data_IF_535561867650
#
_entry.id   IF_535561867650
#
_cell.length_a   1.000
_cell.length_b   1.000
_cell.length_c   1.000
_cell.angle_alpha   90.00
_cell.angle_beta   90.00
_cell.angle_gamma   90.00
#
_symmetry.space_group_name_H-M   'P 1'
#
loop_
_entity.id
_entity.type
_entity.pdbx_description
1 polymer ?
#
# COMPACT_ATOMS: atom_id res chain seq x y z
N UNK A 1 1.09 6.85 -13.08
CA UNK A 1 1.54 6.43 -12.47
C UNK A 1 0.87 5.19 -11.77
N UNK A 2 1.00 4.35 -10.88
CA UNK A 2 -0.01 3.60 -10.18
C UNK A 2 1.17 3.39 -8.60
N UNK A 3 -0.08 4.00 -7.73
CA UNK A 3 0.76 3.59 -6.37
C UNK A 3 0.26 2.44 -5.68
N UNK A 4 0.67 1.40 -4.88
CA UNK A 4 0.19 0.53 -4.34
C UNK A 4 1.19 0.20 -3.04
N UNK A 5 0.28 -0.23 -2.21
CA UNK A 5 0.90 -0.91 -0.63
C UNK A 5 0.11 -1.99 -0.34
N UNK A 6 1.68 -2.56 0.00
CA UNK A 6 1.95 -4.17 -0.23
C UNK A 6 3.48 -4.43 0.20
N UNK A 7 3.62 -5.50 -0.07
CA UNK A 7 5.06 -6.56 0.16
C UNK A 7 5.65 -6.26 -0.84
N UNK A 8 7.22 -6.20 -0.41
CA UNK A 8 7.85 -5.63 -2.13
C UNK A 8 8.38 -7.14 -2.63
N UNK A 9 8.26 -7.99 -1.50
CA UNK A 9 8.26 -9.09 -2.25
C UNK A 9 7.40 -9.68 -3.49
N UNK A 10 6.56 -9.20 -3.18
CA UNK A 10 5.26 -9.54 -4.17
C UNK A 10 5.17 -8.69 -5.60
N UNK A 11 6.09 -7.54 -5.59
CA UNK A 11 5.66 -6.37 -6.47
C UNK A 11 7.42 -5.80 -7.20
N UNK A 12 8.03 -5.94 -6.67
CA UNK A 12 9.34 -5.86 -7.54
C UNK A 12 9.38 -6.22 -8.28
N UNK A 13 9.17 -7.57 -8.73
CA UNK A 13 9.58 -8.26 -9.79
C UNK A 13 8.37 -7.51 -11.20
N UNK A 14 7.07 -6.88 -10.79
CA UNK A 14 6.51 -6.22 -12.11
C UNK A 14 6.99 -5.00 -11.98
N UNK A 15 7.96 -4.74 -11.91
CA UNK A 15 8.61 -3.04 -12.26
C UNK A 15 8.17 -2.17 -11.14
N UNK A 16 7.65 -2.57 -10.06
CA UNK A 16 7.16 -1.38 -9.10
C UNK A 16 8.73 -0.93 -8.43
N UNK A 17 8.81 0.03 -7.58
CA UNK A 17 9.76 0.54 -6.77
C UNK A 17 9.54 1.11 -5.87
N UNK A 18 10.51 1.08 -4.83
CA UNK A 18 9.89 2.04 -3.38
C UNK A 18 9.58 3.66 -3.68
N UNK A 19 9.01 4.51 -3.16
CA UNK A 19 8.18 5.43 -3.06
C UNK A 19 8.67 6.35 -2.76
N UNK A 20 10.06 6.29 -1.99
CA UNK A 20 11.30 7.95 -1.84
C UNK A 20 12.09 7.71 -2.99
N UNK A 21 12.13 6.60 -3.96
CA UNK A 21 12.60 6.82 -5.16
C UNK A 21 12.35 7.94 -6.05
N UNK A 22 10.73 7.97 -5.99
CA UNK A 22 10.23 8.88 -6.95
C UNK A 22 9.74 10.07 -6.25
N UNK A 23 10.39 10.01 -5.30
CA UNK A 23 9.67 11.68 -4.07
C UNK A 23 8.26 11.12 -3.76
N UNK A 24 7.29 10.18 -3.85
CA UNK A 24 6.33 9.83 -3.62
C UNK A 24 6.06 9.82 -1.78
N UNK A 25 5.31 10.65 -1.30
CA UNK A 25 5.13 10.87 0.08
C UNK A 25 4.01 10.82 0.60
N UNK A 26 3.54 10.46 1.96
CA UNK A 26 2.08 11.13 2.37
C UNK A 26 2.29 12.18 2.98
N UNK A 27 1.50 13.12 3.35
CA UNK A 27 1.40 14.09 4.62
C UNK A 27 2.68 13.92 5.73
N UNK A 28 3.21 15.30 5.62
CA UNK A 28 4.72 15.38 6.58
C UNK A 28 5.48 15.01 5.98
N UNK A 29 5.70 14.46 4.48
CA UNK A 29 7.07 13.76 4.14
C UNK A 29 7.24 12.23 4.64
N UNK A 30 6.33 11.44 5.15
CA UNK A 30 7.07 10.21 5.59
C UNK A 30 6.77 8.90 4.36
N UNK A 31 7.31 8.00 4.24
CA UNK A 31 8.05 7.18 3.33
C UNK A 31 7.35 5.58 3.79
N UNK A 32 6.20 5.35 3.57
CA UNK A 32 5.99 4.16 3.93
C UNK A 32 6.56 2.99 2.84
N UNK A 33 6.70 2.10 4.16
CA UNK A 33 8.00 1.36 3.68
C UNK A 33 7.28 0.12 2.80
N UNK A 34 5.85 -0.09 3.06
CA UNK A 34 5.06 -1.01 2.05
C UNK A 34 4.51 0.15 0.61
N UNK A 35 4.63 1.17 0.42
CA UNK A 35 4.07 2.49 -0.50
C UNK A 35 5.22 1.54 -1.94
N UNK A 36 5.04 1.54 -2.99
CA UNK A 36 5.36 1.71 -4.03
C UNK A 36 5.10 2.11 -5.29
N UNK A 37 5.69 2.64 -6.22
CA UNK A 37 5.34 3.31 -7.30
C UNK A 37 5.55 2.52 -8.72
N UNK A 38 5.15 2.88 -9.54
CA UNK A 38 5.51 2.37 -10.89
C UNK A 38 4.85 3.12 -12.00
N UNK A 39 5.74 3.92 -13.27
CA UNK A 39 5.67 4.50 -13.68
C UNK A 39 4.90 4.09 -14.91
N UNK A 40 4.16 4.60 -15.45
CA UNK A 40 3.29 4.10 -16.75
C UNK A 40 3.95 4.91 -17.85
N UNK A 41 4.57 5.62 -18.00
CA UNK A 41 5.67 6.66 -18.85
C UNK A 41 6.62 6.73 -18.42
N UNK A 42 7.74 6.70 -18.85
CA UNK A 42 9.16 6.92 -18.23
C UNK A 42 9.15 7.94 -18.31
N UNK A 43 10.12 8.79 -17.17
CA UNK A 43 10.03 10.32 -16.45
C UNK A 43 8.72 10.89 -16.74
N UNK A 44 7.83 10.70 -16.23
CA UNK A 44 6.70 10.58 -15.64
C UNK A 44 6.83 11.42 -14.43
N UNK A 45 7.41 11.21 -13.47
CA UNK A 45 7.74 11.57 -12.23
C UNK A 45 9.33 12.22 -12.07
N UNK A 46 8.84 13.79 -12.74
CA UNK A 46 9.79 14.44 -12.65
C UNK A 46 11.03 15.03 -11.85
N UNK A 47 11.00 14.19 -10.74
CA UNK A 47 11.52 14.44 -9.37
C UNK A 47 10.89 15.00 -8.44
N UNK A 48 10.03 16.17 -8.55
CA UNK A 48 9.27 16.77 -7.53
C UNK A 48 8.78 16.12 -6.66
N UNK A 49 8.47 16.73 -5.46
CA UNK A 49 7.97 15.69 -4.56
C UNK A 49 6.26 15.69 -4.73
N UNK A 50 5.58 14.46 -4.66
CA UNK A 50 4.56 14.02 -4.97
C UNK A 50 3.57 13.47 -3.26
N UNK A 51 2.56 14.34 -3.34
CA UNK A 51 1.62 13.75 -2.30
C UNK A 51 0.35 12.70 -2.18
N UNK A 52 0.20 11.43 -1.62
CA UNK A 52 -0.57 10.55 -2.08
C UNK A 52 -1.53 11.16 -1.02
N UNK A 53 -2.66 10.97 -1.75
CA UNK A 53 -3.95 10.73 -0.99
C UNK A 53 -5.14 9.98 -1.56
N UNK A 54 -5.16 9.12 -0.52
CA UNK A 54 -6.64 8.17 -0.76
C UNK A 54 -7.64 8.75 -1.38
N UNK A 55 -8.59 7.99 -2.17
CA UNK A 55 -9.94 8.18 -2.87
C UNK A 55 -10.89 7.77 -1.39
N UNK A 56 -11.80 8.55 -1.19
CA UNK A 56 -13.14 8.46 -0.16
C UNK A 56 -13.38 7.27 -0.69
N UNK A 57 -13.42 6.81 -1.31
CA UNK A 57 -14.12 5.49 -1.62
C UNK A 57 -13.27 4.18 -1.11
N UNK A 58 -11.80 4.49 -0.81
CA UNK A 58 -11.30 3.57 0.50
C UNK A 58 -11.43 3.23 1.47
N UNK A 59 -12.73 4.52 1.91
CA UNK A 59 -13.15 4.65 3.33
C UNK A 59 -13.99 3.00 3.61
N UNK A 60 -13.67 2.27 4.20
CA UNK A 60 -14.63 0.88 4.12
C UNK A 60 -15.24 1.09 5.91
N UNK A 61 -16.66 0.85 5.68
CA UNK A 61 -17.26 0.20 7.04
C UNK A 61 -17.00 -0.78 7.61
N UNK A 62 -16.49 -0.95 8.57
CA UNK A 62 -16.15 -2.03 9.22
C UNK A 62 -17.38 -2.92 9.67
N UNK A 63 -18.28 -2.19 10.02
CA UNK A 63 -19.27 -3.14 10.30
C UNK A 63 -20.54 -3.85 9.30
N UNK A 64 -20.23 -2.84 8.32
CA UNK A 64 -21.04 -3.08 6.98
C UNK A 64 -20.04 -4.38 6.29
N UNK A 65 -18.83 -4.10 6.44
CA UNK A 65 -17.83 -5.42 5.78
C UNK A 65 -18.30 -6.38 6.97
N UNK A 66 -18.69 -6.39 7.97
CA UNK A 66 -18.67 -7.33 8.56
C UNK A 66 -19.77 -8.40 9.12
N UNK A 67 -20.99 -7.69 8.38
CA UNK A 67 -22.12 -8.01 7.75
C UNK A 67 -22.29 -8.79 6.49
N UNK A 68 -21.51 -7.89 5.91
CA UNK A 68 -21.36 -8.70 4.48
C UNK A 68 -20.38 -10.47 4.35
N UNK A 69 -19.52 -10.09 5.31
CA UNK A 69 -18.74 -11.45 5.50
C UNK A 69 -19.61 -12.67 6.41
N UNK A 70 -20.60 -12.06 7.13
CA UNK A 70 -21.71 -13.02 7.74
C UNK A 70 -22.46 -13.94 6.86
N UNK A 71 -23.18 -13.23 5.79
CA UNK A 71 -23.45 -13.79 4.58
C UNK A 71 -22.81 -14.64 3.87
N UNK A 72 -21.69 -14.79 3.87
CA UNK A 72 -20.72 -16.03 2.87
C UNK A 72 -20.81 -17.22 3.88
N UNK A 73 -19.77 -18.43 3.20
CA UNK A 73 -19.46 -19.81 3.55
C UNK A 73 -18.60 -19.17 4.50
N UNK A 74 -18.57 -19.62 6.12
CA UNK A 74 -17.49 -19.46 6.83
C UNK A 74 -16.06 -20.11 6.42
N UNK A 75 -15.04 -19.71 6.45
CA UNK A 75 -13.70 -20.12 6.35
C UNK A 75 -12.86 -19.96 7.72
N UNK A 76 -12.01 -20.93 8.20
CA UNK A 76 -11.22 -21.40 9.20
C UNK A 76 -10.08 -19.75 8.84
N UNK A 77 -9.91 -18.92 10.00
CA UNK A 77 -9.26 -18.36 10.47
C UNK A 77 -7.88 -18.72 10.46
N UNK A 78 -6.99 -18.97 9.36
CA UNK A 78 -4.99 -18.99 9.93
C UNK A 78 -4.91 -17.86 9.89
N UNK A 79 -3.55 -18.49 11.33
CA UNK A 79 -2.17 -17.03 11.44
C UNK A 79 -1.06 -17.67 10.36
N UNK A 80 -0.32 -16.97 9.61
CA UNK A 80 0.88 -16.97 9.59
C UNK A 80 2.25 -16.18 9.69
N UNK A 81 2.83 -16.60 9.54
CA UNK A 81 4.45 -15.58 9.90
C UNK A 81 4.54 -13.96 8.79
N UNK A 82 4.01 -14.36 7.58
CA UNK A 82 3.72 -13.42 6.48
C UNK A 82 2.76 -11.98 7.35
N UNK A 83 1.65 -12.71 7.63
CA UNK A 83 0.99 -11.44 8.49
C UNK A 83 1.65 -10.82 9.43
N UNK A 84 2.44 -11.25 10.83
CA UNK A 84 3.53 -10.16 11.33
C UNK A 84 4.11 -9.47 10.51
N UNK A 85 4.95 -10.20 9.19
CA UNK A 85 6.05 -9.44 8.70
C UNK A 85 5.59 -8.59 8.25
N UNK A 86 4.11 -8.33 7.66
CA UNK A 86 3.89 -7.62 6.97
C UNK A 86 3.15 -6.30 7.73
N UNK A 87 2.40 -6.94 9.07
CA UNK A 87 2.16 -5.88 10.32
C UNK A 87 3.20 -4.82 10.47
N UNK A 88 4.61 -5.03 10.72
CA UNK A 88 5.91 -4.23 10.62
C UNK A 88 6.05 -3.37 9.72
N UNK A 89 6.13 -4.24 8.75
CA UNK A 89 6.45 -3.09 7.11
C UNK A 89 4.90 -2.12 7.05
N UNK A 90 3.95 -2.41 6.96
CA UNK A 90 2.69 -1.55 6.56
C UNK A 90 2.99 -0.60 7.86
N UNK A 91 3.50 -0.62 8.89
CA UNK A 91 3.74 0.56 10.17
C UNK A 91 5.31 1.02 10.07
N UNK A 92 5.92 0.76 9.33
CA UNK A 92 7.21 1.36 9.13
C UNK A 92 7.31 2.06 8.26
N UNK A 93 8.00 3.23 8.70
CA UNK A 93 8.20 4.81 7.37
C UNK A 93 9.69 5.43 7.31
N UNK A 94 9.82 5.90 6.52
CA UNK A 94 10.96 6.99 6.64
C UNK A 94 11.07 8.13 6.42
N UNK A 95 11.41 9.17 7.23
CA UNK A 95 11.55 10.47 7.54
C UNK A 95 12.42 11.32 6.93
#
# INVERSE_FOLDING_TARGET
MIVIFGSPANYVSSGFQCCKKYNVCLENKKFPAAMMVKELKEGALDGRTWFYYDSPVMRIDEEEAGRYDDGLEKMEKAHRASQEEFYIMSRSFVE
#
